data_IF_141326342775
#
_entry.id   IF_141326342775
#
_cell.length_a   1.000
_cell.length_b   1.000
_cell.length_c   1.000
_cell.angle_alpha   90.00
_cell.angle_beta   90.00
_cell.angle_gamma   90.00
#
_symmetry.space_group_name_H-M   'P 1'
#
loop_
_entity.id
_entity.type
_entity.pdbx_description
1 polymer ?
#
# COMPACT_ATOMS: atom_id res chain seq x y z
N UNK A 1 40.67 25.10 -5.73
CA UNK A 1 40.67 24.11 -4.34
C UNK A 1 39.52 23.04 -4.50
N UNK A 2 40.18 21.48 -4.55
CA UNK A 2 39.76 20.45 -4.57
C UNK A 2 38.59 20.53 -3.48
N UNK A 3 37.44 19.69 -3.86
CA UNK A 3 35.99 18.30 -3.35
C UNK A 3 35.49 17.82 -3.99
N UNK A 4 35.40 16.70 -4.85
CA UNK A 4 35.75 15.31 -4.92
C UNK A 4 34.07 15.43 -3.32
N UNK A 5 33.41 14.49 -3.92
CA UNK A 5 32.26 12.87 -3.52
C UNK A 5 31.31 12.99 -4.07
N UNK A 6 30.90 12.51 -4.97
CA UNK A 6 31.12 11.07 -5.08
C UNK A 6 30.25 10.17 -4.64
N UNK A 7 28.69 9.65 -5.18
CA UNK A 7 28.51 8.22 -5.70
C UNK A 7 27.61 7.91 -4.52
N UNK A 8 26.57 7.45 -4.71
CA UNK A 8 25.50 6.70 -5.14
C UNK A 8 24.60 6.66 -6.12
N UNK A 9 24.17 5.63 -6.95
CA UNK A 9 24.56 4.61 -7.48
C UNK A 9 22.68 4.29 -6.99
N UNK A 10 21.51 3.44 -7.69
CA UNK A 10 21.52 3.72 -8.96
C UNK A 10 19.76 2.65 -9.30
N UNK A 11 19.17 3.21 -10.44
CA UNK A 11 18.07 2.75 -10.50
C UNK A 11 16.60 2.57 -10.06
N UNK A 12 15.49 3.04 -10.77
CA UNK A 12 15.42 3.11 -12.07
C UNK A 12 13.81 4.07 -11.96
N UNK A 13 13.99 4.96 -13.28
CA UNK A 13 13.18 5.76 -13.81
C UNK A 13 11.97 5.68 -13.85
N UNK A 14 11.07 4.56 -13.53
CA UNK A 14 9.86 3.86 -13.35
C UNK A 14 8.69 3.95 -13.50
N UNK A 15 7.34 4.85 -12.79
CA UNK A 15 6.57 5.49 -13.80
C UNK A 15 6.01 6.45 -12.66
N UNK A 16 6.35 7.47 -12.83
CA UNK A 16 5.23 8.58 -12.32
C UNK A 16 4.24 9.34 -13.16
N UNK A 17 3.54 8.67 -13.84
CA UNK A 17 2.77 8.45 -15.30
C UNK A 17 1.53 7.96 -15.13
N UNK A 18 1.50 6.88 -14.24
CA UNK A 18 0.09 6.70 -14.41
C UNK A 18 -0.71 6.41 -12.49
N UNK A 19 -1.58 7.51 -12.21
CA UNK A 19 -2.66 7.39 -12.59
C UNK A 19 -3.36 9.14 -11.83
N UNK A 20 -2.94 10.05 -13.16
CA UNK A 20 -3.65 11.06 -13.39
C UNK A 20 -5.31 10.70 -13.72
N UNK A 21 -6.22 10.85 -12.49
CA UNK A 21 -7.66 10.81 -12.97
C UNK A 21 -8.55 11.65 -11.88
N UNK A 22 -9.04 12.07 -13.11
CA UNK A 22 -9.52 13.59 -12.72
C UNK A 22 -11.00 13.54 -11.47
N UNK A 23 -10.74 14.70 -10.69
CA UNK A 23 -11.90 15.30 -10.02
C UNK A 23 -12.16 14.35 -8.78
N UNK A 24 -11.84 15.18 -7.40
CA UNK A 24 -13.08 15.43 -6.70
C UNK A 24 -12.33 16.23 -5.45
N UNK A 25 -12.16 18.20 -5.51
CA UNK A 25 -11.77 18.43 -4.42
C UNK A 25 -12.58 17.89 -2.87
N UNK A 26 -11.79 16.66 -2.52
CA UNK A 26 -11.97 16.22 -1.27
C UNK A 26 -10.70 16.89 -0.73
N UNK A 27 -10.93 16.94 0.74
CA UNK A 27 -9.86 17.10 2.15
C UNK A 27 -8.49 16.36 1.11
N UNK A 28 -7.20 17.15 0.95
CA UNK A 28 -6.26 16.17 0.67
C UNK A 28 -6.10 15.36 1.93
N UNK A 29 -6.18 14.48 2.15
CA UNK A 29 -5.98 13.79 3.35
C UNK A 29 -4.14 14.05 3.40
N UNK A 30 -3.77 14.23 4.76
CA UNK A 30 -2.77 14.32 5.69
C UNK A 30 -2.00 13.37 4.71
N UNK A 31 -0.74 14.04 4.32
CA UNK A 31 0.26 12.68 3.94
C UNK A 31 0.45 11.86 4.75
N UNK A 32 0.64 10.95 4.49
CA UNK A 32 1.29 9.50 5.25
C UNK A 32 2.63 9.75 5.20
N UNK A 33 2.92 9.65 6.78
CA UNK A 33 4.35 9.46 7.15
C UNK A 33 5.10 9.25 6.17
N UNK A 34 5.04 7.95 5.77
CA UNK A 34 5.56 6.81 4.52
C UNK A 34 4.76 6.63 3.49
N UNK A 35 5.16 6.24 2.10
CA UNK A 35 3.90 5.94 1.39
C UNK A 35 4.26 4.34 1.08
N UNK A 36 2.80 3.93 0.82
CA UNK A 36 2.96 2.13 0.61
C UNK A 36 4.21 2.07 -0.59
N UNK A 37 4.85 0.81 -0.87
CA UNK A 37 5.49 0.34 -1.62
C UNK A 37 4.33 -0.16 -2.85
N UNK A 38 5.10 -0.76 -4.06
CA UNK A 38 3.71 -1.05 -4.55
C UNK A 38 3.45 -2.61 -3.94
N UNK A 39 4.17 -3.57 -3.36
CA UNK A 39 4.38 -4.77 -3.03
C UNK A 39 3.07 -4.32 -1.69
N UNK A 40 3.63 -3.53 -0.85
CA UNK A 40 2.37 -3.45 0.33
C UNK A 40 1.10 -2.78 -0.42
N UNK A 41 1.10 -2.29 -1.31
CA UNK A 41 -0.63 -1.57 -2.18
C UNK A 41 -1.03 -2.52 -2.75
N UNK A 42 -0.42 -3.90 -3.62
CA UNK A 42 -1.04 -5.66 -4.03
C UNK A 42 -1.17 -6.11 -2.72
N UNK A 43 -0.48 -6.35 -1.55
CA UNK A 43 -0.68 -7.27 -0.33
C UNK A 43 -1.94 -6.34 0.15
N UNK A 44 -2.46 -5.39 0.41
CA UNK A 44 -3.28 -4.11 0.93
C UNK A 44 -4.51 -4.88 0.33
N UNK A 45 -4.38 -4.44 -1.42
CA UNK A 45 -5.46 -4.91 -2.45
C UNK A 45 -6.05 -6.13 -1.86
N UNK A 46 -5.12 -7.16 -2.30
CA UNK A 46 -5.58 -8.91 -1.68
C UNK A 46 -6.29 -8.66 0.04
N UNK A 47 -5.72 -8.04 0.78
CA UNK A 47 -6.45 -8.15 1.87
C UNK A 47 -8.08 -7.67 1.76
N UNK A 48 -7.54 -6.04 1.47
CA UNK A 48 -9.25 -5.82 0.63
C UNK A 48 -10.30 -6.63 0.26
N UNK A 49 -9.83 -7.56 -0.23
CA UNK A 49 -10.16 -8.42 -1.06
C UNK A 49 -11.07 -9.69 -0.37
N UNK A 50 -10.70 -9.74 0.65
CA UNK A 50 -10.65 -10.84 1.75
C UNK A 50 -9.98 -12.50 1.92
N UNK A 51 -8.69 -11.62 1.02
CA UNK A 51 -7.69 -13.36 1.26
C UNK A 51 -7.19 -13.35 2.38
N UNK A 52 -6.59 -14.58 3.16
CA UNK A 52 -5.95 -15.20 4.37
C UNK A 52 -4.75 -14.36 3.92
N UNK A 53 -3.48 -14.28 4.75
CA UNK A 53 -2.22 -14.65 4.35
C UNK A 53 -1.96 -15.52 3.96
N UNK A 54 -2.05 -16.86 3.69
CA UNK A 54 -1.72 -17.94 3.24
C UNK A 54 -2.11 -17.57 1.70
N UNK A 55 -3.25 -16.96 1.75
CA UNK A 55 -3.64 -16.96 0.01
C UNK A 55 -3.16 -15.80 -0.68
N UNK A 56 -2.48 -15.21 0.05
CA UNK A 56 -1.86 -14.12 -0.33
C UNK A 56 -0.18 -14.24 -0.79
N UNK A 57 0.07 -15.09 0.08
CA UNK A 57 1.73 -15.49 -0.01
C UNK A 57 1.49 -16.18 -1.22
N UNK A 58 0.38 -17.29 -1.85
CA UNK A 58 0.23 -18.12 -2.56
C UNK A 58 0.42 -17.19 -4.25
N UNK A 59 -0.32 -16.48 -3.80
CA UNK A 59 -1.02 -15.76 -4.98
C UNK A 59 0.78 -14.75 -5.24
N UNK A 60 1.18 -14.26 -4.30
CA UNK A 60 2.31 -13.26 -4.48
C UNK A 60 3.40 -14.13 -4.35
N UNK A 61 3.70 -15.60 -4.25
CA UNK A 61 4.93 -16.24 -4.48
C UNK A 61 5.94 -15.96 -2.86
N UNK A 62 5.04 -15.71 -1.93
CA UNK A 62 6.28 -15.28 -0.58
C UNK A 62 5.45 -16.34 0.48
N UNK A 63 6.27 -16.17 1.41
CA UNK A 63 5.56 -17.20 2.65
C UNK A 63 4.29 -16.41 3.60
N UNK A 64 3.70 -16.86 3.76
CA UNK A 64 2.38 -16.50 4.98
C UNK A 64 3.58 -15.77 6.04
N UNK A 65 4.19 -16.05 6.55
CA UNK A 65 5.27 -14.97 7.14
C UNK A 65 5.66 -13.55 6.87
N UNK A 66 5.70 -13.62 5.57
CA UNK A 66 6.78 -12.39 4.61
C UNK A 66 5.63 -11.41 5.00
N UNK A 67 4.06 -11.94 4.37
CA UNK A 67 2.94 -11.52 4.07
C UNK A 67 2.30 -10.69 5.53
N UNK A 68 2.51 -11.26 6.60
CA UNK A 68 2.03 -10.72 7.66
C UNK A 68 3.31 -9.72 8.31
N UNK A 69 4.50 -10.25 7.88
CA UNK A 69 5.16 -8.77 8.33
C UNK A 69 4.99 -7.67 7.37
N UNK A 70 4.77 -7.45 6.08
CA UNK A 70 3.69 -6.71 5.52
C UNK A 70 2.88 -5.75 5.78
N UNK A 71 1.96 -6.80 6.27
CA UNK A 71 1.01 -6.05 6.76
C UNK A 71 0.96 -5.59 8.44
N UNK A 72 1.82 -6.03 9.10
CA UNK A 72 2.36 -4.87 9.86
C UNK A 72 3.11 -3.96 9.99
N UNK A 73 3.70 -3.77 8.79
CA UNK A 73 4.33 -2.00 7.90
C UNK A 73 3.27 -1.38 7.72
N UNK A 74 2.91 -2.18 6.81
CA UNK A 74 1.48 -1.48 6.39
C UNK A 74 0.50 -0.63 7.30
N UNK A 75 0.44 -1.31 8.47
CA UNK A 75 -0.61 -0.79 9.67
C UNK A 75 -0.13 0.17 10.15
N UNK A 76 1.49 0.32 10.07
CA UNK A 76 2.11 1.36 11.06
C UNK A 76 2.37 2.36 10.28
N UNK A 77 2.45 2.39 8.78
CA UNK A 77 2.27 3.06 7.37
C UNK A 77 1.15 3.69 8.09
N UNK A 78 -0.13 3.38 7.94
CA UNK A 78 -1.45 4.08 7.66
C UNK A 78 -1.92 4.37 8.70
N UNK A 79 -1.52 3.88 10.26
CA UNK A 79 -2.04 4.07 11.34
C UNK A 79 -3.18 3.44 11.83
N UNK A 80 -3.35 2.36 11.20
CA UNK A 80 -4.37 1.52 11.10
C UNK A 80 -3.83 0.35 12.37
N UNK A 81 -4.87 -0.03 13.19
CA UNK A 81 -5.13 -1.24 14.61
C UNK A 81 -5.69 -2.36 13.95
N UNK A 82 -6.06 -2.57 12.47
CA UNK A 82 -6.46 -3.49 12.32
C UNK A 82 -6.65 -3.76 10.47
N UNK A 83 -6.48 -5.19 10.05
CA UNK A 83 -6.78 -5.53 8.33
C UNK A 83 -8.22 -4.55 7.93
N UNK A 84 -9.50 -4.22 8.56
CA UNK A 84 -10.50 -3.67 8.15
C UNK A 84 -10.26 -2.14 8.33
N UNK A 85 -9.54 -1.53 9.28
CA UNK A 85 -9.16 -0.59 9.45
C UNK A 85 -8.27 -0.08 8.48
N UNK A 86 -7.17 -0.79 7.97
CA UNK A 86 -5.86 -0.68 6.77
C UNK A 86 -6.39 -0.34 5.72
N UNK A 87 -7.69 -1.48 5.17
CA UNK A 87 -8.33 -1.16 4.00
C UNK A 87 -8.91 0.04 3.70
N UNK A 88 -9.69 0.82 5.18
CA UNK A 88 -10.56 2.00 4.56
C UNK A 88 -9.59 2.95 4.92
N UNK A 89 -8.59 2.90 5.50
CA UNK A 89 -7.53 3.75 5.60
C UNK A 89 -6.91 4.44 3.52
N UNK A 90 -6.74 2.95 3.59
CA UNK A 90 -6.37 2.63 2.07
C UNK A 90 -7.24 3.38 0.86
N UNK A 91 -8.53 3.26 1.18
CA UNK A 91 -9.90 4.04 0.55
C UNK A 91 -9.88 5.12 0.86
N UNK A 92 -9.95 5.83 1.49
CA UNK A 92 -10.14 7.04 2.39
C UNK A 92 -8.73 7.86 1.63
N UNK A 93 -7.63 7.59 1.28
CA UNK A 93 -6.43 8.36 0.68
C UNK A 93 -6.21 7.87 -0.46
N UNK A 94 -7.17 6.77 -1.37
CA UNK A 94 -7.38 7.00 -2.75
C UNK A 94 -6.53 6.28 -3.30
N UNK A 95 -5.74 5.35 -2.54
CA UNK A 95 -4.88 4.17 -2.63
C UNK A 95 -5.65 2.68 -3.04
N UNK A 96 -6.51 2.66 -2.51
CA UNK A 96 -7.66 1.43 -3.06
C UNK A 96 -8.65 1.80 -3.61
N UNK A 97 -9.22 1.40 -4.46
CA UNK A 97 -10.81 1.49 -4.86
C UNK A 97 -11.71 1.39 -4.04
N UNK A 98 -12.86 2.69 -4.14
CA UNK A 98 -13.90 1.83 -2.83
C UNK A 98 -14.77 0.98 -2.48
N UNK A 99 -14.42 0.31 -3.88
CA UNK A 99 -15.36 -0.87 -3.82
C UNK A 99 -14.65 -2.23 -2.74
N UNK A 100 -13.53 -1.58 -2.18
CA UNK A 100 -13.13 -2.60 -1.47
C UNK A 100 -13.16 -2.44 0.04
N UNK A 101 -13.96 -1.21 0.66
CA UNK A 101 -14.48 -0.58 1.22
C UNK A 101 -15.76 -1.37 2.37
N UNK A 102 -16.51 -2.36 1.06
CA UNK A 102 -18.04 -2.43 1.75
C UNK A 102 -17.72 -4.31 1.58
N UNK A 103 -16.34 -5.05 1.45
CA UNK A 103 -16.38 -6.58 1.02
C UNK A 103 -16.71 -7.36 2.54
N UNK A 104 -16.43 -6.55 3.49
CA UNK A 104 -17.22 -7.12 5.02
C UNK A 104 -18.33 -7.32 5.01
N UNK A 105 -19.51 -7.81 4.23
CA UNK A 105 -20.93 -8.30 4.44
C UNK A 105 -21.34 -9.35 3.25
N UNK A 106 -20.48 -10.31 4.19
CA UNK A 106 -20.00 -11.85 4.01
C UNK A 106 -20.06 -12.86 5.10
N UNK A 107 -20.63 -13.29 5.52
CA UNK A 107 -21.18 -14.39 6.60
C UNK A 107 -20.71 -14.11 8.37
#
# INVERSE_FOLDING_TARGET
MRAVLDVAEGRDVLDATMARRLITRAEQPAPLIEPLTERELEILTLAGKGLTNKAIGVALHISDRTVQNHLAHIFQKLQAASRTEAVMRGVSLGLLPASLAGAESGL
#
